data_IF_492412364486
#
_entry.id   IF_492412364486
#
_cell.length_a   1.000
_cell.length_b   1.000
_cell.length_c   1.000
_cell.angle_alpha   90.00
_cell.angle_beta   90.00
_cell.angle_gamma   90.00
#
_symmetry.space_group_name_H-M   'P 1'
#
loop_
_entity.id
_entity.type
_entity.pdbx_description
1 polymer ?
#
# COMPACT_ATOMS: atom_id res chain seq x y z
N UNK A 1 -23.22 -10.39 -1.89
CA UNK A 1 -22.78 -10.82 -0.56
C UNK A 1 -21.71 -9.21 -0.45
N UNK A 2 -20.91 -8.60 0.31
CA UNK A 2 -20.10 -7.69 -0.26
C UNK A 2 -18.44 -8.35 0.96
N UNK A 3 -17.88 -8.48 -0.20
CA UNK A 3 -16.38 -9.33 -0.11
C UNK A 3 -15.34 -8.29 -0.21
N UNK A 4 -14.96 -7.30 0.61
CA UNK A 4 -13.99 -6.86 0.29
C UNK A 4 -12.63 -7.60 0.50
N UNK A 5 -12.08 -8.02 -0.12
CA UNK A 5 -10.77 -8.83 0.30
C UNK A 5 -9.48 -8.10 -0.48
N UNK A 6 -9.26 -7.05 0.01
CA UNK A 6 -7.80 -6.34 -0.01
C UNK A 6 -6.63 -7.64 0.16
N UNK A 7 -5.93 -7.90 -1.00
CA UNK A 7 -4.80 -9.21 -1.66
C UNK A 7 -3.45 -8.64 -1.58
N UNK A 8 -2.88 -7.46 -1.36
CA UNK A 8 -1.31 -7.11 -1.76
C UNK A 8 -0.30 -7.45 -0.44
N UNK A 9 1.00 -6.96 -0.34
CA UNK A 9 1.16 -6.51 1.18
C UNK A 9 2.55 -5.03 1.18
N UNK A 10 1.49 -4.59 2.39
CA UNK A 10 1.87 -3.27 3.49
C UNK A 10 2.54 -3.95 4.34
N UNK A 11 4.31 -3.19 4.75
CA UNK A 11 4.59 -3.17 5.87
C UNK A 11 4.63 -2.41 6.70
N UNK A 12 3.64 -2.12 7.89
CA UNK A 12 3.46 -1.23 9.06
C UNK A 12 4.08 -1.53 9.78
N UNK A 13 5.21 -1.20 10.28
CA UNK A 13 6.02 -1.17 11.46
C UNK A 13 5.44 -0.37 12.66
N UNK A 14 4.96 -0.95 13.44
CA UNK A 14 4.50 -0.35 14.91
C UNK A 14 5.66 -0.32 15.62
N UNK A 15 6.49 0.68 16.05
CA UNK A 15 7.71 1.24 16.43
C UNK A 15 7.40 0.53 18.33
N UNK A 16 7.81 -0.79 18.13
CA UNK A 16 7.99 -1.08 19.46
C UNK A 16 8.16 -2.98 19.57
N UNK A 17 6.94 -3.72 18.39
CA UNK A 17 6.98 -4.86 18.84
C UNK A 17 7.43 -5.93 17.70
N UNK A 18 8.19 -5.46 16.77
CA UNK A 18 8.18 -6.53 15.70
C UNK A 18 7.17 -7.13 15.22
N UNK A 19 6.12 -6.97 15.42
CA UNK A 19 4.54 -7.68 14.77
C UNK A 19 4.06 -6.75 13.45
N UNK A 20 4.34 -7.58 12.09
CA UNK A 20 3.90 -6.80 11.39
C UNK A 20 2.82 -7.72 10.41
N UNK A 21 1.58 -6.77 10.30
CA UNK A 21 0.48 -7.35 9.76
C UNK A 21 0.24 -7.09 7.89
N UNK A 22 0.06 -8.45 7.22
CA UNK A 22 0.18 -8.18 5.74
C UNK A 22 -0.78 -8.01 5.21
N UNK A 23 -0.79 -6.08 4.95
CA UNK A 23 -2.16 -5.35 4.37
C UNK A 23 -1.61 -5.48 2.74
N UNK A 24 -2.76 -5.30 2.01
CA UNK A 24 -3.17 -5.90 0.88
C UNK A 24 -4.13 -4.74 0.38
N UNK A 25 -4.82 -5.32 -0.96
CA UNK A 25 -5.84 -4.90 -2.28
C UNK A 25 -5.91 -5.78 -3.10
N UNK A 26 -7.26 -5.72 -3.71
CA UNK A 26 -8.05 -6.51 -4.56
C UNK A 26 -6.94 -6.59 -6.65
N UNK A 27 -6.92 -7.57 -6.83
CA UNK A 27 -6.61 -7.47 -8.39
C UNK A 27 -5.14 -7.80 -8.31
N UNK A 28 -4.30 -7.90 -7.35
CA UNK A 28 -3.14 -7.66 -7.09
C UNK A 28 -1.78 -8.59 -7.89
N UNK A 29 -2.82 -9.76 -8.45
CA UNK A 29 -2.32 -11.26 -9.37
C UNK A 29 -2.35 -10.50 -11.11
N UNK A 30 -3.10 -9.25 -11.16
CA UNK A 30 -2.77 -8.58 -12.91
C UNK A 30 -1.74 -7.78 -13.15
N UNK A 31 -0.92 -7.50 -12.47
CA UNK A 31 0.59 -6.74 -12.73
C UNK A 31 1.40 -7.30 -11.88
N UNK A 32 2.82 -7.24 -12.84
CA UNK A 32 4.04 -7.62 -12.13
C UNK A 32 4.57 -6.17 -11.65
N UNK A 33 4.48 -5.72 -10.28
CA UNK A 33 4.43 -4.28 -9.69
C UNK A 33 6.39 -4.48 -9.21
N UNK A 34 6.70 -3.69 -9.52
CA UNK A 34 7.99 -3.63 -10.33
C UNK A 34 8.69 -2.08 -9.34
N UNK A 35 7.39 -1.15 -9.07
CA UNK A 35 7.72 0.42 -9.05
C UNK A 35 6.60 0.79 -8.37
N UNK A 36 7.05 1.55 -6.78
CA UNK A 36 5.87 2.06 -6.17
C UNK A 36 6.14 3.42 -5.83
N UNK A 37 5.35 4.89 -5.83
CA UNK A 37 5.26 5.95 -5.54
C UNK A 37 4.30 6.23 -4.26
N UNK A 38 4.35 7.44 -3.80
CA UNK A 38 3.21 7.90 -2.77
C UNK A 38 2.90 9.39 -2.75
N UNK A 39 1.51 9.57 -2.96
CA UNK A 39 1.47 11.20 -3.01
C UNK A 39 -0.23 11.37 -3.19
N UNK A 40 -0.51 12.63 -2.94
CA UNK A 40 -2.10 13.15 -2.99
C UNK A 40 -2.39 12.90 -4.54
N UNK A 41 -3.04 12.35 -4.53
CA UNK A 41 -3.31 12.51 -6.32
C UNK A 41 -4.63 13.07 -6.60
N UNK A 42 -5.64 12.76 -5.29
CA UNK A 42 -7.28 13.43 -6.22
C UNK A 42 -7.22 15.13 -5.23
N UNK A 43 -6.33 15.28 -4.42
CA UNK A 43 -6.25 16.58 -3.71
C UNK A 43 -7.18 16.44 -2.44
N UNK A 44 -7.44 15.26 -1.76
CA UNK A 44 -7.71 15.29 -0.53
C UNK A 44 -7.43 15.42 0.76
N UNK A 45 -5.67 15.66 0.51
CA UNK A 45 -4.97 15.91 1.45
C UNK A 45 -4.35 14.37 2.48
N UNK A 46 -4.69 13.17 1.92
CA UNK A 46 -4.18 11.96 2.35
C UNK A 46 -3.27 11.50 1.36
N UNK A 47 -2.51 10.25 1.90
CA UNK A 47 -1.50 9.65 0.67
C UNK A 47 -1.80 8.52 0.22
N UNK A 48 -1.86 8.38 -1.26
CA UNK A 48 -2.38 7.34 -2.08
C UNK A 48 -0.93 6.49 -2.12
N UNK A 49 -1.39 5.72 -2.99
CA UNK A 49 0.10 4.56 -3.66
C UNK A 49 -0.44 4.19 -5.06
N UNK A 50 0.88 4.63 -5.83
CA UNK A 50 0.99 4.36 -7.41
C UNK A 50 1.66 3.46 -7.11
N UNK A 51 1.35 1.82 -8.14
CA UNK A 51 2.21 1.24 -8.31
C UNK A 51 2.13 0.82 -10.20
N UNK A 52 3.44 0.66 -10.23
CA UNK A 52 4.04 0.74 -11.68
C UNK A 52 4.19 -0.61 -11.97
N UNK A 53 3.85 -1.68 -12.97
CA UNK A 53 3.73 -3.05 -13.77
C UNK A 53 4.33 -2.67 -14.99
N UNK A 54 5.35 -3.89 -15.24
CA UNK A 54 6.63 -4.16 -15.80
C UNK A 54 6.81 -5.84 -16.38
N UNK A 55 6.62 -6.26 -17.80
CA UNK A 55 6.18 -7.45 -18.06
C UNK A 55 7.34 -8.04 -17.94
N UNK A 56 8.62 -6.98 -18.71
CA UNK A 56 10.49 -7.82 -18.21
C UNK A 56 11.02 -7.52 -16.38
N UNK A 57 11.47 -8.85 -16.45
CA UNK A 57 12.50 -8.48 -15.38
C UNK A 57 13.10 -10.24 -14.75
N UNK A 58 14.00 -10.77 -14.18
CA UNK A 58 15.00 -11.53 -14.08
C UNK A 58 14.16 -12.90 -13.54
N UNK A 59 14.59 -13.82 -13.75
CA UNK A 59 14.34 -15.42 -13.28
C UNK A 59 12.80 -15.58 -14.21
N UNK A 60 12.72 -16.99 -13.24
CA UNK A 60 11.41 -17.80 -13.97
C UNK A 60 10.37 -17.61 -13.30
N UNK A 61 9.56 -17.18 -13.98
CA UNK A 61 7.96 -17.15 -13.22
C UNK A 61 6.86 -18.32 -14.08
N UNK A 62 6.18 -18.98 -12.79
CA UNK A 62 5.05 -20.04 -13.40
C UNK A 62 4.52 -18.89 -14.74
N UNK A 63 4.10 -20.22 -15.17
CA UNK A 63 3.46 -19.41 -16.34
C UNK A 63 1.94 -18.69 -16.13
N UNK A 64 1.57 -19.53 -15.69
CA UNK A 64 -0.18 -18.80 -14.82
C UNK A 64 -0.07 -17.44 -14.83
N UNK A 65 1.30 -16.52 -13.94
CA UNK A 65 1.59 -15.29 -13.77
C UNK A 65 1.84 -14.60 -15.09
N UNK A 66 2.43 -15.28 -16.03
CA UNK A 66 3.42 -14.83 -17.08
C UNK A 66 2.17 -14.20 -18.34
N UNK A 67 0.79 -15.40 -18.87
CA UNK A 67 -0.20 -15.44 -18.92
C UNK A 67 -1.10 -14.30 -18.79
N UNK A 68 -1.44 -14.48 -17.39
CA UNK A 68 -2.20 -13.41 -16.99
C UNK A 68 -1.85 -11.95 -17.03
N UNK A 69 -0.58 -11.48 -16.45
CA UNK A 69 -0.04 -10.20 -16.73
C UNK A 69 0.15 -10.09 -18.22
N UNK A 70 0.29 -10.47 -19.52
CA UNK A 70 -0.22 -10.53 -20.72
C UNK A 70 -1.44 -10.52 -21.03
N UNK A 71 -2.01 -10.99 -20.89
CA UNK A 71 -3.99 -10.81 -20.97
C UNK A 71 -4.38 -9.45 -20.40
N UNK A 72 -4.18 -8.97 -18.93
CA UNK A 72 -4.57 -8.11 -18.08
C UNK A 72 -4.14 -6.73 -18.51
N UNK A 73 -2.91 -6.90 -19.24
CA UNK A 73 -2.26 -5.76 -19.31
C UNK A 73 -2.21 -4.01 -18.51
N UNK A 74 -1.97 -4.92 -17.15
CA UNK A 74 -2.29 -3.60 -16.49
C UNK A 74 -0.80 -3.04 -16.57
N UNK A 75 -0.76 -1.58 -16.86
CA UNK A 75 1.17 -0.86 -16.29
C UNK A 75 0.80 -0.21 -15.04
N UNK A 76 -0.40 0.02 -14.94
CA UNK A 76 -0.27 1.16 -13.32
C UNK A 76 -1.58 0.56 -12.53
N UNK A 77 -1.67 0.59 -11.41
CA UNK A 77 -2.57 0.44 -10.37
C UNK A 77 -2.42 1.98 -9.15
N UNK A 78 -3.79 2.22 -8.56
CA UNK A 78 -3.94 3.11 -7.91
C UNK A 78 -4.60 2.57 -6.78
N UNK A 79 -4.19 2.97 -5.38
CA UNK A 79 -4.45 2.42 -4.26
C UNK A 79 -5.10 4.26 -3.78
N UNK A 80 -5.84 3.99 -3.54
CA UNK A 80 -6.68 5.37 -2.89
C UNK A 80 -7.04 5.30 -1.54
N UNK A 81 -6.44 5.32 -0.43
CA UNK A 81 -6.69 5.82 0.45
C UNK A 81 -8.13 6.73 1.07
N UNK A 82 -8.66 6.54 1.85
CA UNK A 82 -9.54 6.83 2.72
C UNK A 82 -9.99 7.22 3.58
N UNK A 83 -9.06 7.38 4.16
CA UNK A 83 -8.84 7.63 5.98
C UNK A 83 -8.87 9.11 6.19
N UNK A 84 -9.74 9.63 6.56
CA UNK A 84 -9.89 11.43 6.54
C UNK A 84 -9.09 11.35 7.84
N UNK A 85 -8.26 12.86 7.84
CA UNK A 85 -7.28 13.10 8.58
C UNK A 85 -7.85 13.15 10.50
N UNK A 86 -9.55 12.85 10.46
CA UNK A 86 -10.20 12.62 11.94
C UNK A 86 -10.21 11.84 12.82
N UNK A 87 -9.87 10.51 11.52
CA UNK A 87 -10.06 9.22 12.63
C UNK A 87 -8.52 8.89 13.06
N UNK A 88 -7.67 9.67 12.56
CA UNK A 88 -5.75 9.30 12.46
C UNK A 88 -5.54 9.51 13.36
N UNK A 89 -5.77 9.01 14.75
CA UNK A 89 -5.68 9.10 15.80
C UNK A 89 -3.68 9.68 15.99
N UNK A 90 -3.66 10.89 16.49
CA UNK A 90 -1.91 11.71 16.32
C UNK A 90 -1.19 10.27 17.12
N UNK A 91 -0.15 9.38 16.22
CA UNK A 91 0.32 8.70 17.35
C UNK A 91 1.74 10.19 17.64
N UNK A 92 1.42 10.41 19.28
CA UNK A 92 2.30 10.68 20.09
C UNK A 92 4.21 11.73 19.48
N UNK A 93 4.07 12.45 19.28
CA UNK A 93 5.40 12.57 18.21
C UNK A 93 6.04 12.89 19.61
N UNK A 94 6.71 11.90 20.44
CA UNK A 94 7.52 12.18 21.07
C UNK A 94 8.72 13.16 21.41
N UNK A 95 8.25 14.31 21.53
CA UNK A 95 9.57 15.56 21.09
C UNK A 95 11.00 14.55 22.77
N UNK A 96 11.98 14.96 21.94
CA UNK A 96 13.41 14.37 22.94
C UNK A 96 13.36 15.24 24.24
N UNK A 97 12.45 15.86 24.66
CA UNK A 97 12.50 16.42 26.12
C UNK A 97 11.59 15.24 27.09
N UNK A 98 10.33 14.76 26.92
CA UNK A 98 9.98 14.02 27.59
C UNK A 98 9.13 14.65 28.80
N UNK A 99 8.47 15.49 28.38
CA UNK A 99 7.25 16.06 29.45
C UNK A 99 6.08 16.45 29.20
N UNK A 100 4.98 15.74 30.11
CA UNK A 100 3.49 16.39 29.66
C UNK A 100 3.30 17.22 30.31
N UNK A 101 3.18 18.31 29.29
CA UNK A 101 2.55 19.45 29.80
C UNK A 101 1.00 19.19 29.66
N UNK A 102 -0.03 19.49 31.07
CA UNK A 102 -1.60 19.35 31.30
C UNK A 102 -2.00 20.57 30.65
N UNK A 103 -2.73 21.12 29.95
CA UNK A 103 -3.83 21.76 30.06
C UNK A 103 -4.79 21.48 28.55
#
# INVERSE_FOLDING_TARGET
MKGCLRRVLFIEGNIGDDQFQRYTFDGYKDGRWMTMEAGDMDGDGDLDIILGSALFGFGEVPESYTSRWREKRVSVCVLENRLKTADVVDHPQKNSRGVIDKE
#
